data_IF_270260409055
#
_entry.id   IF_270260409055
#
_cell.length_a   1.000
_cell.length_b   1.000
_cell.length_c   1.000
_cell.angle_alpha   90.00
_cell.angle_beta   90.00
_cell.angle_gamma   90.00
#
_symmetry.space_group_name_H-M   'P 1'
#
loop_
_entity.id
_entity.type
_entity.pdbx_description
1 polymer ?
#
# COMPACT_ATOMS: atom_id res chain seq x y z
N UNK A 1 -12.93 20.68 -13.70
CA UNK A 1 -11.83 20.03 -12.57
C UNK A 1 -12.49 18.98 -11.44
N UNK A 2 -12.88 17.81 -11.44
CA UNK A 2 -13.58 17.67 -9.96
C UNK A 2 -12.19 17.31 -9.19
N UNK A 3 -12.63 18.14 -7.69
CA UNK A 3 -11.55 18.33 -6.66
C UNK A 3 -12.12 16.91 -5.62
N UNK A 4 -12.13 16.00 -6.31
CA UNK A 4 -12.38 14.89 -5.07
C UNK A 4 -11.36 13.72 -4.39
N UNK A 5 -10.65 14.95 -3.64
CA UNK A 5 -9.66 13.91 -2.95
C UNK A 5 -10.14 14.07 -1.33
N UNK A 6 -11.44 13.89 -1.37
CA UNK A 6 -12.18 14.54 -0.06
C UNK A 6 -11.17 15.44 1.15
N UNK A 7 -11.53 16.53 0.52
CA UNK A 7 -10.45 17.96 1.73
C UNK A 7 -11.69 17.61 2.68
N UNK A 8 -11.28 17.76 3.71
CA UNK A 8 -11.37 18.36 5.00
C UNK A 8 -12.47 19.25 5.34
N UNK A 9 -12.63 19.95 4.57
CA UNK A 9 -13.77 20.70 4.59
C UNK A 9 -15.27 19.93 3.83
N UNK A 10 -15.24 18.79 3.04
CA UNK A 10 -16.08 18.06 2.84
C UNK A 10 -16.24 16.90 3.60
N UNK A 11 -16.27 17.20 5.18
CA UNK A 11 -16.51 16.23 6.10
C UNK A 11 -17.79 15.75 5.88
N UNK A 12 -19.07 14.80 5.96
CA UNK A 12 -19.67 14.99 6.27
C UNK A 12 -20.72 15.34 7.71
N UNK A 13 -21.55 16.07 7.27
CA UNK A 13 -22.46 17.16 8.51
C UNK A 13 -22.80 16.07 9.57
N UNK A 14 -22.57 14.95 10.14
CA UNK A 14 -22.82 13.75 11.12
C UNK A 14 -21.76 13.73 11.65
N UNK A 15 -20.18 14.04 11.59
CA UNK A 15 -19.28 14.49 12.44
C UNK A 15 -18.92 15.62 12.78
N UNK A 16 -18.10 15.67 14.05
CA UNK A 16 -17.36 17.13 14.51
C UNK A 16 -17.20 17.99 13.44
N UNK A 17 -17.16 19.73 13.60
CA UNK A 17 -16.34 20.19 12.77
C UNK A 17 -14.70 19.94 12.25
N UNK A 18 -14.48 19.73 10.80
CA UNK A 18 -13.59 19.41 10.14
C UNK A 18 -12.48 19.96 11.02
N UNK A 19 -12.10 21.22 11.72
CA UNK A 19 -10.92 21.38 12.32
C UNK A 19 -10.85 20.95 13.34
N UNK A 20 -12.05 20.20 14.61
CA UNK A 20 -11.56 19.40 15.51
C UNK A 20 -11.21 17.69 14.87
N UNK A 21 -11.84 17.52 14.04
CA UNK A 21 -10.95 15.72 13.65
C UNK A 21 -9.78 16.12 12.59
N UNK A 22 -9.19 17.39 11.81
CA UNK A 22 -7.89 17.67 11.48
C UNK A 22 -7.16 17.63 12.89
N UNK A 23 -7.32 18.46 13.82
CA UNK A 23 -6.78 18.65 15.29
C UNK A 23 -6.50 17.23 15.80
N UNK A 24 -7.33 16.31 16.13
CA UNK A 24 -6.90 15.07 16.40
C UNK A 24 -5.89 13.77 15.56
N UNK A 25 -6.51 13.77 14.13
CA UNK A 25 -5.39 13.67 13.09
C UNK A 25 -4.37 13.96 13.48
N UNK A 26 -3.68 15.26 13.43
CA UNK A 26 -2.60 15.73 13.64
C UNK A 26 -2.07 15.18 14.93
N UNK A 27 -2.32 15.19 15.95
CA UNK A 27 -1.80 14.34 17.32
C UNK A 27 -2.01 13.20 16.68
N UNK A 28 -2.52 12.26 16.00
CA UNK A 28 -2.23 10.93 16.10
C UNK A 28 -1.48 10.90 15.27
N UNK A 29 -0.98 11.43 14.01
CA UNK A 29 -0.22 11.50 13.18
C UNK A 29 1.77 11.52 14.14
N UNK A 30 1.29 12.43 14.64
CA UNK A 30 2.79 13.02 15.23
C UNK A 30 2.83 11.49 16.76
N UNK A 31 2.37 11.12 16.67
CA UNK A 31 2.28 10.15 18.24
C UNK A 31 2.64 8.58 17.01
N UNK A 32 2.26 8.50 15.90
CA UNK A 32 2.62 7.75 15.13
C UNK A 32 1.43 6.27 14.71
N UNK A 33 0.49 7.29 15.14
CA UNK A 33 -1.02 6.09 15.72
C UNK A 33 -1.08 5.18 14.10
N UNK A 34 -1.04 6.00 13.03
CA UNK A 34 -1.28 5.34 11.82
C UNK A 34 -0.66 4.32 11.39
N UNK A 35 1.15 4.17 11.75
CA UNK A 35 1.78 3.57 11.10
C UNK A 35 1.79 2.20 12.13
N UNK A 36 1.53 2.75 13.57
CA UNK A 36 1.23 0.99 14.45
C UNK A 36 -0.08 0.71 14.45
N UNK A 37 -0.85 1.29 13.66
CA UNK A 37 -2.30 0.47 13.00
C UNK A 37 -2.30 -0.56 11.91
N UNK A 38 -1.09 0.38 10.75
CA UNK A 38 -0.88 0.00 9.51
C UNK A 38 -0.30 -1.41 9.81
N UNK A 39 0.60 -1.68 10.83
CA UNK A 39 1.36 -2.95 11.14
C UNK A 39 0.66 -3.69 11.87
N UNK A 40 -0.35 -3.50 12.51
CA UNK A 40 -1.37 -4.44 13.58
C UNK A 40 -2.54 -4.67 12.32
N UNK A 41 -2.67 -4.02 11.50
CA UNK A 41 -3.64 -4.65 10.06
C UNK A 41 -2.92 -5.30 9.18
N UNK A 42 -1.55 -5.37 8.66
CA UNK A 42 -0.91 -6.25 8.22
C UNK A 42 -0.86 -7.48 8.71
N UNK A 43 -0.23 -7.26 9.82
CA UNK A 43 -0.14 -9.10 10.53
C UNK A 43 -1.52 -9.59 10.78
N UNK A 44 -2.38 -9.33 10.76
CA UNK A 44 -4.03 -9.71 10.93
C UNK A 44 -4.40 -10.52 9.22
N UNK A 45 -3.66 -8.93 8.14
CA UNK A 45 -4.14 -9.65 6.82
C UNK A 45 -3.44 -10.94 6.52
N UNK A 46 -2.13 -10.61 6.80
CA UNK A 46 -1.38 -11.64 5.99
C UNK A 46 -1.53 -13.30 6.96
N UNK A 47 -1.72 -13.22 8.50
CA UNK A 47 -2.29 -14.30 9.23
C UNK A 47 -3.97 -14.84 8.02
N UNK A 48 -4.74 -13.95 8.13
CA UNK A 48 -5.51 -14.22 7.19
C UNK A 48 -5.72 -15.00 5.90
N UNK A 49 -4.41 -14.55 5.09
CA UNK A 49 -3.90 -15.04 3.84
C UNK A 49 -3.25 -16.33 4.16
N UNK A 50 -2.85 -17.18 5.48
CA UNK A 50 -1.43 -18.49 5.81
C UNK A 50 -0.53 -17.99 5.61
N UNK A 51 0.22 -16.41 5.70
CA UNK A 51 0.94 -16.01 5.92
C UNK A 51 1.66 -16.06 7.34
N UNK A 52 3.18 -15.87 7.39
CA UNK A 52 3.68 -15.29 8.59
C UNK A 52 3.75 -14.21 8.68
N UNK A 53 3.69 -13.50 9.82
CA UNK A 53 3.34 -12.11 10.32
C UNK A 53 3.85 -11.37 9.75
N UNK A 54 5.75 -11.89 9.93
CA UNK A 54 7.03 -10.68 9.08
C UNK A 54 7.07 -11.11 7.39
N UNK A 55 7.23 -10.36 6.19
CA UNK A 55 7.38 -10.53 5.27
C UNK A 55 9.18 -10.78 5.08
N UNK A 56 8.92 -12.01 4.41
CA UNK A 56 10.45 -12.84 3.78
C UNK A 56 10.89 -11.76 2.59
N UNK A 57 9.87 -10.98 2.05
CA UNK A 57 10.59 -10.31 0.71
C UNK A 57 9.25 -9.06 0.86
N UNK A 58 9.97 -7.44 -0.31
CA UNK A 58 9.20 -6.65 -0.41
C UNK A 58 9.58 -6.07 -1.74
N UNK A 59 8.46 -5.45 -2.22
CA UNK A 59 9.00 -4.26 -3.51
C UNK A 59 8.81 -3.23 -3.47
N UNK A 60 9.53 -2.40 -3.63
CA UNK A 60 9.92 -0.77 -3.57
C UNK A 60 9.49 0.02 -4.88
N UNK A 61 8.90 0.78 -4.97
CA UNK A 61 8.76 1.75 -6.07
C UNK A 61 8.74 2.89 -5.65
N UNK A 62 8.87 3.84 -6.58
CA UNK A 62 9.05 5.36 -6.21
C UNK A 62 7.65 5.76 -7.51
N UNK A 63 7.21 6.90 -6.89
CA UNK A 63 6.30 7.82 -7.68
C UNK A 63 6.32 9.30 -7.41
N UNK A 64 6.42 10.11 -8.72
CA UNK A 64 6.11 11.80 -8.27
C UNK A 64 4.88 11.93 -8.41
N UNK A 65 4.39 12.35 -7.56
CA UNK A 65 2.81 13.21 -7.72
C UNK A 65 3.12 14.41 -7.62
N UNK A 66 2.23 15.75 -8.31
CA UNK A 66 1.54 16.79 -8.52
C UNK A 66 1.56 17.78 -6.82
N UNK A 67 2.20 18.36 -6.35
CA UNK A 67 1.91 19.22 -5.24
C UNK A 67 0.55 20.05 -5.20
N UNK A 68 -0.03 19.59 -4.29
CA UNK A 68 -1.17 20.22 -3.95
C UNK A 68 -0.86 22.11 -3.15
N UNK A 69 -1.74 22.80 -3.47
CA UNK A 69 -1.31 24.54 -3.08
C UNK A 69 -1.02 24.48 -1.87
N UNK A 70 -0.98 23.67 -1.33
CA UNK A 70 -1.08 23.66 0.34
C UNK A 70 -0.16 22.71 0.88
N UNK A 71 1.27 22.67 -0.47
CA UNK A 71 2.71 21.68 -0.26
C UNK A 71 3.54 22.90 -0.20
N UNK A 72 4.10 23.05 0.95
CA UNK A 72 5.30 24.53 1.12
C UNK A 72 6.38 23.73 -0.13
N UNK A 73 7.22 24.95 0.14
CA UNK A 73 8.61 25.03 -1.45
C UNK A 73 9.64 24.31 -1.15
N UNK A 74 9.94 24.48 0.44
CA UNK A 74 10.87 23.85 1.32
C UNK A 74 11.01 21.70 0.97
N UNK A 75 9.07 21.61 0.45
CA UNK A 75 9.01 20.34 0.47
C UNK A 75 8.38 19.68 -0.64
N UNK A 76 8.97 20.11 -1.62
CA UNK A 76 8.64 19.80 -2.98
C UNK A 76 9.31 20.43 -4.08
N UNK A 77 9.67 19.68 -5.11
CA UNK A 77 10.68 19.40 -6.01
C UNK A 77 10.43 19.59 -6.94
N UNK A 78 11.10 19.82 -8.47
CA UNK A 78 10.82 19.59 -9.91
C UNK A 78 11.43 18.26 -10.08
N UNK A 79 10.69 17.49 -10.31
CA UNK A 79 11.21 16.23 -11.19
C UNK A 79 11.11 16.35 -13.04
N UNK A 80 12.21 16.75 -13.71
CA UNK A 80 12.21 16.90 -14.95
C UNK A 80 11.76 15.71 -16.14
N UNK A 81 12.39 14.53 -15.89
CA UNK A 81 12.00 13.30 -16.06
C UNK A 81 10.37 13.41 -16.26
N UNK A 82 9.74 13.44 -15.59
CA UNK A 82 8.34 13.00 -15.40
C UNK A 82 7.54 14.35 -15.97
N UNK A 83 7.96 16.10 -15.57
CA UNK A 83 7.86 16.70 -15.58
C UNK A 83 7.07 17.57 -14.49
N UNK A 84 6.81 16.85 -13.20
CA UNK A 84 5.83 16.90 -12.27
C UNK A 84 6.46 18.13 -11.36
N UNK A 85 6.14 19.17 -10.74
CA UNK A 85 6.59 19.86 -9.60
C UNK A 85 5.82 19.00 -8.48
N UNK A 86 6.21 18.50 -7.38
CA UNK A 86 5.43 17.95 -5.92
C UNK A 86 6.41 17.71 -5.50
N UNK A 87 5.93 16.14 -4.86
CA UNK A 87 6.58 15.60 -3.54
C UNK A 87 7.19 13.90 -4.68
N UNK A 88 8.17 13.06 -4.25
CA UNK A 88 8.09 12.01 -4.88
C UNK A 88 8.37 10.66 -3.33
N UNK A 89 7.30 10.11 -3.37
CA UNK A 89 6.92 8.90 -2.88
C UNK A 89 7.68 7.80 -3.15
N UNK A 90 8.20 6.88 -2.20
CA UNK A 90 9.10 5.79 -2.55
C UNK A 90 7.94 4.74 -1.42
N UNK A 91 7.51 3.63 -1.60
CA UNK A 91 6.87 2.83 -1.43
C UNK A 91 6.92 1.57 -1.18
N UNK A 92 7.27 1.22 0.21
CA UNK A 92 7.59 -0.47 0.09
C UNK A 92 6.25 -1.15 0.48
N UNK A 93 6.05 -2.25 -0.10
CA UNK A 93 5.44 -2.86 -0.07
C UNK A 93 5.81 -4.35 0.11
N UNK A 94 4.70 -5.57 0.61
CA UNK A 94 5.21 -7.06 0.69
C UNK A 94 4.84 -7.41 -0.53
N UNK A 95 5.06 -9.15 -1.03
CA UNK A 95 4.88 -9.70 -1.96
C UNK A 95 3.41 -10.16 -1.90
N UNK A 96 2.36 -9.11 -1.12
CA UNK A 96 0.92 -9.40 -0.67
C UNK A 96 0.35 -8.18 -1.68
N UNK A 97 1.59 -6.86 -1.12
CA UNK A 97 0.68 -5.90 -1.51
C UNK A 97 0.44 -5.04 -0.38
N UNK A 98 0.83 -5.26 0.72
CA UNK A 98 0.55 -4.90 1.93
C UNK A 98 1.59 -3.77 2.02
N UNK A 99 1.25 -2.75 2.69
CA UNK A 99 2.13 -1.42 3.54
C UNK A 99 3.17 -1.91 4.31
N UNK A 100 4.45 -1.66 3.89
CA UNK A 100 5.41 -1.77 4.95
C UNK A 100 6.09 -0.23 5.39
N UNK A 101 6.60 0.73 4.46
CA UNK A 101 6.61 2.02 4.73
C UNK A 101 6.56 2.76 3.16
N UNK A 102 6.54 3.99 3.91
CA UNK A 102 6.12 5.42 2.56
C UNK A 102 7.32 6.26 3.01
N UNK A 103 8.16 6.71 2.09
CA UNK A 103 8.80 7.58 2.14
C UNK A 103 8.85 8.62 1.92
N UNK A 104 8.28 10.02 1.67
CA UNK A 104 8.00 11.07 1.04
C UNK A 104 9.25 12.47 0.85
N UNK A 105 9.77 13.02 -0.60
CA UNK A 105 10.60 13.40 -0.65
C UNK A 105 10.41 14.54 -1.74
N UNK A 106 11.27 15.50 -1.43
CA UNK A 106 11.13 16.50 -2.54
C UNK A 106 10.84 15.85 -4.23
N UNK A 107 10.09 16.01 -4.96
CA UNK A 107 10.39 15.26 -6.23
C UNK A 107 11.45 15.11 -7.12
N UNK A 108 12.59 16.14 -6.95
CA UNK A 108 13.87 16.51 -7.13
C UNK A 108 14.80 15.31 -7.32
N UNK A 109 14.25 14.57 -5.88
CA UNK A 109 15.08 13.74 -5.24
C UNK A 109 15.23 12.26 -6.42
N UNK A 110 16.52 11.90 -6.74
CA UNK A 110 16.51 11.11 -7.76
C UNK A 110 16.30 9.77 -6.85
N UNK A 111 15.75 9.00 -8.03
CA UNK A 111 15.56 7.76 -7.14
C UNK A 111 16.27 6.44 -6.67
N UNK A 112 17.44 6.28 -7.10
CA UNK A 112 18.73 6.06 -6.41
C UNK A 112 19.07 6.34 -4.70
N UNK A 113 18.78 7.63 -4.90
CA UNK A 113 19.17 8.27 -3.84
C UNK A 113 18.21 8.31 -2.54
N UNK A 114 17.01 8.63 -3.15
CA UNK A 114 15.97 8.71 -2.04
C UNK A 114 15.63 7.07 -1.73
N UNK A 115 15.59 5.93 -2.57
CA UNK A 115 15.07 4.50 -2.09
C UNK A 115 16.31 3.85 -1.31
N UNK A 116 17.51 4.50 -0.83
CA UNK A 116 18.50 4.08 -0.12
C UNK A 116 17.77 4.21 1.73
N UNK A 117 16.75 6.14 1.25
CA UNK A 117 16.44 6.51 2.47
C UNK A 117 15.40 5.84 2.92
N UNK A 118 13.68 5.36 2.10
CA UNK A 118 13.34 4.49 1.94
C UNK A 118 13.22 3.04 2.62
N UNK A 119 15.05 2.44 2.05
CA UNK A 119 14.87 0.92 2.61
C UNK A 119 15.68 1.39 3.96
N UNK A 120 17.03 2.29 4.54
CA UNK A 120 16.78 2.22 5.68
C UNK A 120 15.67 2.44 6.78
N UNK A 121 14.53 3.29 6.33
CA UNK A 121 13.30 3.22 7.16
C UNK A 121 12.36 1.66 7.29
N UNK A 122 12.31 1.11 6.13
CA UNK A 122 11.98 -0.46 6.09
C UNK A 122 12.93 -1.36 7.15
N UNK A 123 14.19 -1.00 6.84
CA UNK A 123 15.57 -2.08 8.15
C UNK A 123 15.25 -1.68 9.36
N UNK A 124 15.10 -0.29 9.84
CA UNK A 124 14.68 -0.13 10.80
C UNK A 124 13.13 -0.52 11.49
N UNK A 125 12.30 -0.52 10.68
CA UNK A 125 11.02 -0.48 11.33
C UNK A 125 10.08 -2.24 11.20
N UNK A 126 10.73 -3.11 9.83
CA UNK A 126 10.51 -4.36 9.86
C UNK A 126 11.29 -5.30 9.53
N UNK A 127 11.74 -6.61 10.01
CA UNK A 127 12.70 -7.27 9.70
C UNK A 127 12.63 -7.99 8.20
N UNK A 128 13.24 -7.08 6.70
CA UNK A 128 12.80 -7.62 5.83
C UNK A 128 14.32 -8.31 4.93
N UNK A 129 14.17 -8.89 4.93
CA UNK A 129 15.54 -10.01 4.41
C UNK A 129 15.58 -9.31 3.00
N UNK A 130 14.91 -8.72 1.87
CA UNK A 130 14.97 -8.93 0.68
C UNK A 130 14.06 -7.76 0.52
N UNK A 131 14.73 -6.69 -0.65
CA UNK A 131 13.67 -5.56 -1.15
C UNK A 131 13.88 -6.17 -2.83
N UNK A 132 12.83 -6.10 -3.62
CA UNK A 132 12.86 -6.07 -5.05
C UNK A 132 12.56 -4.44 -5.83
N UNK A 133 13.15 -4.03 -6.92
CA UNK A 133 12.50 -2.96 -7.57
C UNK A 133 11.79 -3.28 -8.77
N UNK A 134 10.86 -2.44 -8.93
CA UNK A 134 9.84 -3.02 -10.42
C UNK A 134 10.34 -2.21 -11.53
N UNK A 135 11.38 -1.56 -11.40
CA UNK A 135 12.31 -0.57 -12.86
C UNK A 135 13.39 -1.40 -12.81
N UNK A 136 13.86 -1.17 -14.06
CA UNK A 136 14.91 -1.56 -14.84
C UNK A 136 16.35 -1.20 -14.20
N UNK A 137 16.51 -0.37 -13.19
CA UNK A 137 17.80 -0.70 -12.36
C UNK A 137 17.83 -1.12 -10.67
N UNK A 138 18.97 -1.31 -10.91
CA UNK A 138 19.42 -2.58 -9.87
C UNK A 138 20.00 -1.51 -8.85
N UNK A 139 19.27 -1.00 -7.31
CA UNK A 139 19.59 -0.39 -6.50
C UNK A 139 19.75 -1.96 -5.34
N UNK A 140 21.28 -1.87 -5.04
CA UNK A 140 22.05 -2.51 -4.23
C UNK A 140 22.03 -1.53 -2.90
N UNK A 141 21.52 -2.39 -1.27
CA UNK A 141 21.40 -2.02 -0.33
C UNK A 141 23.27 -2.34 0.17
N UNK A 142 23.76 -1.18 0.67
CA UNK A 142 24.82 -1.25 1.43
C UNK A 142 24.87 -2.16 3.08
N UNK A 143 24.28 -3.14 3.05
CA UNK A 143 24.42 -4.16 4.18
C UNK A 143 25.89 -4.47 4.87
N UNK A 144 25.68 -4.32 6.19
CA UNK A 144 27.14 -4.00 7.00
C UNK A 144 28.05 -5.19 7.38
N UNK A 145 28.90 -4.69 7.50
CA UNK A 145 30.13 -5.59 7.95
C UNK A 145 29.85 -6.81 8.46
N UNK A 146 29.22 -7.62 7.97
CA UNK A 146 28.85 -8.94 8.92
C UNK A 146 28.72 -9.79 7.33
N UNK A 147 29.75 -10.40 6.29
CA UNK A 147 30.10 -11.27 5.10
C UNK A 147 28.77 -12.20 5.19
N UNK A 148 27.82 -12.19 4.66
CA UNK A 148 26.88 -13.13 4.56
C UNK A 148 26.87 -13.51 2.70
N UNK A 149 27.86 -14.64 2.44
CA UNK A 149 27.90 -15.12 0.91
C UNK A 149 26.75 -15.10 0.54
N UNK A 150 26.10 -13.93 -0.55
CA UNK A 150 24.72 -14.21 -1.08
C UNK A 150 25.65 -15.25 -2.50
N UNK A 151 25.07 -16.52 -2.67
CA UNK A 151 25.54 -17.50 -3.29
C UNK A 151 24.33 -16.45 -4.64
N UNK A 152 25.13 -16.45 -5.91
CA UNK A 152 24.40 -16.15 -6.96
C UNK A 152 24.03 -16.92 -7.57
N UNK A 153 22.95 -16.80 -7.54
CA UNK A 153 22.12 -17.82 -8.67
C UNK A 153 21.11 -17.38 -9.02
N UNK A 154 21.85 -16.36 -10.62
CA UNK A 154 20.83 -16.33 -11.72
C UNK A 154 19.80 -17.23 -12.03
N UNK A 155 18.55 -17.12 -11.68
CA UNK A 155 17.16 -17.82 -12.34
C UNK A 155 17.32 -17.15 -13.58
N UNK A 156 17.89 -17.38 -14.61
CA UNK A 156 17.00 -16.72 -15.93
C UNK A 156 15.52 -17.37 -16.13
N UNK A 157 14.90 -16.38 -16.21
CA UNK A 157 13.67 -16.69 -16.76
C UNK A 157 13.99 -16.91 -18.19
N UNK A 158 13.89 -18.45 -18.74
CA UNK A 158 13.60 -18.33 -20.57
C UNK A 158 12.82 -17.17 -20.92
N UNK A 159 13.23 -16.35 -21.86
CA UNK A 159 12.77 -15.26 -22.61
C UNK A 159 12.16 -16.43 -24.06
N UNK A 160 10.47 -16.26 -24.21
CA UNK A 160 9.97 -16.87 -25.13
C UNK A 160 9.78 -18.24 -25.54
N UNK A 161 8.57 -18.87 -25.48
CA UNK A 161 7.51 -19.81 -26.30
C UNK A 161 6.37 -18.87 -26.41
N UNK A 162 6.29 -19.05 -27.76
CA UNK A 162 4.87 -18.53 -28.55
C UNK A 162 3.36 -19.36 -27.75
N UNK A 163 2.42 -18.20 -28.11
CA UNK A 163 1.17 -18.86 -28.03
C UNK A 163 0.49 -19.82 -27.32
N UNK A 164 0.26 -20.10 -26.26
CA UNK A 164 -0.89 -20.83 -25.71
C UNK A 164 -2.27 -20.37 -25.28
N UNK A 165 -3.12 -20.62 -26.49
CA UNK A 165 -4.47 -20.30 -26.25
C UNK A 165 -4.94 -21.30 -24.81
N UNK A 166 -5.16 -20.42 -23.38
CA UNK A 166 -5.78 -20.71 -22.86
C UNK A 166 -7.14 -21.11 -23.72
N UNK A 167 -7.87 -22.20 -23.01
CA UNK A 167 -8.98 -23.18 -23.17
C UNK A 167 -9.77 -22.78 -21.86
N UNK A 168 -10.55 -21.74 -22.18
CA UNK A 168 -11.71 -22.14 -20.58
C UNK A 168 -12.00 -23.36 -20.55
N UNK A 169 -12.20 -23.78 -19.55
CA UNK A 169 -13.01 -25.06 -19.36
C UNK A 169 -14.82 -24.73 -19.32
N UNK A 170 -15.49 -25.04 -19.77
CA UNK A 170 -17.14 -24.95 -19.91
C UNK A 170 -17.43 -24.70 -19.12
N UNK A 171 -18.16 -23.77 -18.39
CA UNK A 171 -19.08 -23.29 -17.20
C UNK A 171 -20.37 -24.86 -17.56
N UNK A 172 -20.21 -25.08 -15.96
CA UNK A 172 -21.18 -26.40 -16.30
C UNK A 172 -22.20 -25.58 -16.41
N UNK A 173 -23.84 -26.45 -16.53
CA UNK A 173 -24.91 -26.04 -16.81
C UNK A 173 -25.34 -25.59 -15.27
N UNK A 174 -26.39 -24.61 -15.24
CA UNK A 174 -27.26 -24.21 -13.88
C UNK A 174 -27.71 -25.01 -13.60
N UNK A 175 -27.43 -25.74 -12.12
CA UNK A 175 -28.51 -26.03 -11.18
C UNK A 175 -30.13 -25.99 -11.25
N UNK A 176 -31.20 -26.35 -11.11
CA UNK A 176 -32.15 -26.00 -10.87
C UNK A 176 -32.54 -24.98 -9.40
N UNK A 177 -33.15 -24.15 -10.28
CA UNK A 177 -33.65 -22.66 -9.16
C UNK A 177 -34.14 -23.45 -7.98
N UNK A 178 -33.63 -22.85 -6.74
CA UNK A 178 -34.15 -23.13 -5.70
C UNK A 178 -35.40 -22.12 -5.43
N UNK A 179 -36.51 -22.89 -5.48
CA UNK A 179 -37.83 -21.90 -4.90
C UNK A 179 -37.63 -21.02 -3.75
N UNK A 180 -37.36 -19.90 -3.00
CA UNK A 180 -37.59 -19.52 -2.23
C UNK A 180 -39.03 -18.77 -1.89
N UNK A 181 -39.49 -19.88 -1.25
CA UNK A 181 -40.45 -19.93 -0.13
C UNK A 181 -39.78 -18.82 1.19
N UNK A 182 -40.85 -17.79 1.00
CA UNK A 182 -41.00 -16.65 2.21
C UNK A 182 -41.09 -17.92 3.26
N UNK A 183 -40.22 -17.25 4.57
CA UNK A 183 -40.77 -17.19 6.20
C UNK A 183 -42.00 -16.81 6.50
N UNK A 184 -42.74 -17.72 6.88
CA UNK A 184 -43.89 -17.19 8.22
C UNK A 184 -43.15 -16.26 8.64
N UNK A 185 -43.78 -15.00 8.60
CA UNK A 185 -44.09 -13.96 10.30
C UNK A 185 -44.69 -14.71 11.61
N UNK A 186 -43.80 -14.66 12.49
CA UNK A 186 -44.32 -14.76 13.27
C UNK A 186 -45.17 -13.91 14.16
N UNK A 187 -46.47 -13.65 15.02
CA UNK A 187 -47.45 -13.15 15.45
C UNK A 187 -47.01 -12.30 16.68
N UNK A 188 -47.56 -10.77 16.62
CA UNK A 188 -47.23 -10.33 17.42
C UNK A 188 -48.52 -10.22 18.66
N UNK A 189 -47.79 -10.53 19.88
CA UNK A 189 -48.65 -10.77 21.34
C UNK A 189 -48.64 -9.13 21.34
N UNK A 190 -49.80 -8.69 22.04
CA UNK A 190 -50.39 -7.77 22.04
C UNK A 190 -50.12 -7.51 23.54
N UNK A 191 -49.91 -5.88 23.69
CA UNK A 191 -49.78 -5.57 25.47
C UNK A 191 -51.37 -4.74 25.35
N UNK A 192 -51.88 -5.59 25.90
CA UNK A 192 -53.58 -4.44 26.44
C UNK A 192 -53.38 -5.00 28.28
N UNK A 193 -53.42 -3.96 28.58
CA UNK A 193 -53.93 -3.79 30.43
C UNK A 193 -52.99 -2.79 31.37
#
# INVERSE_FOLDING_TARGET
MVRSGCPWRYLPTDLPPWQTVYWYFQQWEQAGATEALLAELRIKARRQAGREDEPSAAIIDSQSVKGADTVGRDSRGYDAGKKVNGRKRFIITDTTGLLITVTVLAASWQDRDGAKTALLSAYLTTPIARVRHTGVHRLALPGPALVARADHRAVRLPAGRHHARTRHPRRPPRGPELDHQPLPLSPTEGCDA
#
